data_IF_511756700788
#
_entry.id   IF_511756700788
#
_cell.length_a   1.000
_cell.length_b   1.000
_cell.length_c   1.000
_cell.angle_alpha   90.00
_cell.angle_beta   90.00
_cell.angle_gamma   90.00
#
_symmetry.space_group_name_H-M   'P 1'
#
loop_
_entity.id
_entity.type
_entity.pdbx_description
1 polymer ?
#
# COMPACT_ATOMS: atom_id res chain seq x y z
N UNK A 1 7.49 50.79 18.51
CA UNK A 1 7.92 48.73 19.25
C UNK A 1 7.35 48.28 17.93
N UNK A 2 7.85 48.19 17.03
CA UNK A 2 7.35 47.31 15.89
C UNK A 2 7.05 45.69 16.60
N UNK A 3 6.12 45.27 16.40
CA UNK A 3 5.60 43.85 16.85
C UNK A 3 5.66 42.98 15.00
N UNK A 4 6.96 42.43 14.99
CA UNK A 4 7.04 41.59 14.13
C UNK A 4 5.90 40.09 13.81
N UNK A 5 5.56 40.07 12.70
CA UNK A 5 4.29 39.58 12.29
C UNK A 5 5.07 37.74 12.84
N UNK A 6 4.80 36.69 12.78
CA UNK A 6 5.34 35.43 12.78
C UNK A 6 5.18 34.53 11.40
N UNK A 7 6.39 34.82 11.08
CA UNK A 7 6.91 33.83 9.12
C UNK A 7 5.80 32.32 9.24
N UNK A 8 4.76 32.74 8.51
CA UNK A 8 3.83 31.50 8.07
C UNK A 8 5.34 31.06 6.76
N UNK A 9 5.70 29.88 7.67
CA UNK A 9 6.58 28.53 6.62
C UNK A 9 5.09 28.07 5.84
N UNK A 10 5.20 29.15 4.93
CA UNK A 10 5.35 28.66 3.43
C UNK A 10 4.95 26.85 2.94
N UNK A 11 5.02 25.95 3.46
CA UNK A 11 5.67 24.58 2.79
C UNK A 11 5.08 23.99 1.81
N UNK A 12 6.32 24.72 0.93
CA UNK A 12 6.32 24.63 -0.54
C UNK A 12 5.75 23.17 -1.05
N UNK A 13 4.94 22.77 -1.63
CA UNK A 13 4.36 21.63 -1.56
C UNK A 13 5.11 20.99 -2.77
N UNK A 14 5.96 19.62 -2.63
CA UNK A 14 7.23 19.20 -3.58
C UNK A 14 5.83 18.62 -4.46
N UNK A 15 6.30 19.19 -5.51
CA UNK A 15 5.51 18.19 -6.98
C UNK A 15 6.63 16.94 -6.96
N UNK A 16 5.69 15.84 -6.56
CA UNK A 16 5.80 14.62 -6.95
C UNK A 16 5.79 14.43 -8.56
N UNK A 17 7.03 13.82 -9.07
CA UNK A 17 7.13 14.11 -10.79
C UNK A 17 7.88 12.34 -10.97
N UNK A 18 7.57 11.56 -10.22
CA UNK A 18 8.12 10.49 -10.92
C UNK A 18 6.68 9.81 -11.86
N UNK A 19 6.77 9.83 -13.44
CA UNK A 19 5.85 9.11 -14.48
C UNK A 19 5.73 7.90 -13.96
N UNK A 20 4.95 7.42 -14.69
CA UNK A 20 4.48 5.52 -14.61
C UNK A 20 5.92 5.03 -15.92
N UNK A 21 6.34 5.78 -16.69
CA UNK A 21 7.12 5.22 -17.55
C UNK A 21 8.69 5.47 -17.12
N UNK A 22 8.77 6.62 -16.13
CA UNK A 22 10.45 6.69 -15.19
C UNK A 22 10.37 5.47 -14.30
N UNK A 23 9.08 5.02 -13.73
CA UNK A 23 8.96 3.98 -12.91
C UNK A 23 9.23 2.79 -13.78
N UNK A 24 8.59 2.40 -14.56
CA UNK A 24 9.03 1.47 -15.57
C UNK A 24 9.88 1.25 -16.02
N UNK A 25 11.18 2.46 -16.60
CA UNK A 25 12.13 2.69 -16.56
C UNK A 25 13.49 2.34 -15.72
N UNK A 26 12.85 2.73 -14.32
CA UNK A 26 13.84 1.84 -13.31
C UNK A 26 13.49 0.78 -13.36
N UNK A 27 12.46 -0.32 -12.90
CA UNK A 27 12.28 -1.20 -12.86
C UNK A 27 13.15 -2.20 -14.47
N UNK A 28 13.64 -1.84 -15.19
CA UNK A 28 14.12 -2.36 -16.55
C UNK A 28 15.67 -2.66 -16.27
N UNK A 29 15.71 -1.44 -15.42
CA UNK A 29 17.40 -1.06 -15.54
C UNK A 29 18.05 -2.00 -14.19
N UNK A 30 17.03 -1.90 -13.15
CA UNK A 30 17.90 -2.97 -12.25
C UNK A 30 17.41 -3.96 -12.35
N UNK A 31 16.47 -4.65 -13.48
CA UNK A 31 16.76 -5.91 -13.43
C UNK A 31 17.79 -6.33 -14.35
N UNK A 32 18.37 -5.27 -15.44
CA UNK A 32 19.16 -5.66 -16.06
C UNK A 32 20.79 -6.15 -15.11
N UNK A 33 20.76 -5.33 -14.26
CA UNK A 33 22.17 -5.30 -13.67
C UNK A 33 22.02 -5.96 -11.88
N UNK A 34 20.65 -6.28 -11.52
CA UNK A 34 20.47 -7.10 -9.86
C UNK A 34 19.81 -8.26 -10.23
N UNK A 35 20.70 -9.25 -10.38
CA UNK A 35 20.60 -10.88 -10.75
C UNK A 35 19.44 -11.44 -9.92
N UNK A 36 19.45 -11.19 -8.41
CA UNK A 36 18.71 -11.78 -7.44
C UNK A 36 17.26 -11.13 -7.60
N UNK A 37 16.79 -9.88 -7.92
CA UNK A 37 15.66 -8.87 -7.99
C UNK A 37 14.58 -9.86 -9.60
N UNK A 38 16.04 -10.00 -10.43
CA UNK A 38 15.35 -10.70 -12.24
C UNK A 38 15.54 -12.10 -11.88
N UNK A 39 15.62 -12.92 -10.87
CA UNK A 39 14.84 -14.10 -10.62
C UNK A 39 13.60 -14.27 -10.25
N UNK A 40 13.42 -13.09 -8.78
CA UNK A 40 12.44 -13.05 -8.26
C UNK A 40 11.11 -12.92 -9.04
N UNK A 41 11.62 -11.46 -10.40
CA UNK A 41 10.60 -11.21 -11.12
C UNK A 41 10.01 -12.47 -12.28
N UNK A 42 11.06 -12.95 -12.49
CA UNK A 42 11.00 -14.39 -13.53
C UNK A 42 10.25 -15.39 -13.01
N UNK A 43 10.47 -15.55 -11.78
CA UNK A 43 9.64 -16.27 -10.81
C UNK A 43 8.14 -15.68 -10.73
N UNK A 44 7.79 -14.87 -11.03
CA UNK A 44 6.12 -14.18 -11.21
C UNK A 44 5.67 -14.95 -12.39
N UNK A 45 6.11 -15.65 -13.82
CA UNK A 45 5.61 -16.57 -14.63
C UNK A 45 5.49 -17.82 -14.60
N UNK A 46 5.71 -18.41 -13.56
CA UNK A 46 5.60 -19.38 -13.07
C UNK A 46 4.77 -19.63 -12.01
N UNK A 47 3.69 -18.32 -11.07
CA UNK A 47 2.85 -18.08 -10.66
C UNK A 47 1.71 -19.10 -10.85
N UNK A 48 1.08 -19.91 -9.71
CA UNK A 48 -0.37 -20.54 -10.21
C UNK A 48 -0.81 -19.16 -9.74
N UNK A 49 -2.57 -18.89 -10.43
CA UNK A 49 -3.34 -18.36 -10.34
C UNK A 49 -4.76 -18.82 -10.32
N UNK A 50 -5.34 -18.95 -8.99
CA UNK A 50 -6.68 -19.68 -8.96
C UNK A 50 -7.77 -18.42 -8.47
N UNK A 51 -8.57 -18.05 -9.32
CA UNK A 51 -9.73 -17.30 -8.88
C UNK A 51 -11.12 -18.00 -8.53
N UNK A 52 -11.38 -17.40 -7.34
CA UNK A 52 -12.83 -17.62 -6.86
C UNK A 52 -13.64 -16.74 -6.97
N UNK A 53 -15.36 -16.91 -7.06
CA UNK A 53 -16.55 -16.25 -6.25
C UNK A 53 -16.82 -16.37 -5.10
N UNK A 54 -16.63 -15.69 -4.03
CA UNK A 54 -16.81 -15.64 -2.88
C UNK A 54 -18.06 -14.11 -2.59
N UNK A 55 -18.66 -14.61 -2.16
CA UNK A 55 -19.79 -13.76 -2.26
C UNK A 55 -20.18 -12.85 -3.37
N UNK A 56 -20.64 -13.60 -4.53
CA UNK A 56 -20.40 -12.33 -5.44
C UNK A 56 -19.02 -11.84 -5.80
N UNK A 57 -17.46 -11.45 -5.33
CA UNK A 57 -16.72 -11.04 -5.13
C UNK A 57 -15.80 -11.84 -5.70
N UNK A 58 -14.67 -11.68 -6.49
CA UNK A 58 -13.79 -12.46 -7.44
C UNK A 58 -12.56 -12.12 -6.02
N UNK A 59 -12.03 -13.00 -6.44
CA UNK A 59 -10.99 -13.33 -5.25
C UNK A 59 -10.00 -14.10 -6.44
N UNK A 60 -8.40 -13.59 -5.96
CA UNK A 60 -7.86 -13.84 -6.45
C UNK A 60 -6.79 -14.89 -5.77
N UNK A 61 -6.22 -16.20 -6.06
CA UNK A 61 -5.09 -17.29 -5.20
C UNK A 61 -4.10 -17.16 -5.76
N UNK A 62 -3.24 -16.59 -5.25
CA UNK A 62 -1.75 -16.82 -6.03
C UNK A 62 -0.68 -17.80 -5.06
N UNK A 63 0.06 -18.80 -5.60
CA UNK A 63 1.03 -19.58 -5.15
C UNK A 63 2.17 -19.06 -5.60
N UNK A 64 3.17 -18.55 -4.66
CA UNK A 64 4.45 -17.70 -5.19
C UNK A 64 5.47 -18.57 -4.10
N UNK A 65 6.11 -19.95 -4.23
CA UNK A 65 6.79 -20.30 -3.57
C UNK A 65 8.26 -19.35 -3.15
N UNK A 66 8.84 -18.99 -4.53
CA UNK A 66 9.54 -17.90 -4.02
C UNK A 66 10.10 -16.67 -2.73
N UNK A 67 8.33 -16.52 -2.68
CA UNK A 67 8.00 -15.27 -1.64
C UNK A 67 7.84 -15.98 0.27
N UNK A 68 8.08 -17.23 0.53
CA UNK A 68 8.10 -17.58 1.64
C UNK A 68 8.96 -16.57 2.40
N UNK A 69 10.13 -16.42 2.00
CA UNK A 69 11.80 -15.80 3.23
C UNK A 69 10.76 -14.41 3.02
N UNK A 70 10.54 -13.33 2.31
CA UNK A 70 9.99 -12.56 2.31
C UNK A 70 8.85 -12.06 3.20
N UNK A 71 7.86 -13.46 3.39
CA UNK A 71 6.83 -13.59 3.88
C UNK A 71 7.01 -13.36 5.54
N UNK A 72 8.03 -14.07 5.99
CA UNK A 72 8.06 -14.35 7.34
C UNK A 72 9.15 -13.54 8.05
N UNK A 73 9.34 -12.02 7.48
CA UNK A 73 10.02 -10.71 8.04
C UNK A 73 9.56 -10.80 9.29
N UNK A 74 10.44 -10.88 10.49
CA UNK A 74 9.64 -10.53 11.88
C UNK A 74 9.84 -9.34 11.99
N UNK A 75 8.37 -9.11 12.89
CA UNK A 75 8.01 -7.39 12.58
C UNK A 75 7.58 -7.33 14.39
N UNK A 76 8.00 -8.07 15.20
CA UNK A 76 8.30 -8.10 17.32
C UNK A 76 9.04 -6.80 17.02
N UNK A 77 8.21 -5.98 18.25
CA UNK A 77 9.53 -4.95 18.68
C UNK A 77 10.83 -5.38 18.94
N UNK A 78 11.32 -6.37 19.41
CA UNK A 78 12.55 -6.91 19.34
C UNK A 78 13.19 -7.37 18.66
N UNK A 79 12.71 -7.68 17.46
CA UNK A 79 13.52 -7.82 15.91
C UNK A 79 13.72 -6.61 15.24
N UNK A 80 12.65 -5.48 15.53
CA UNK A 80 12.99 -4.00 14.69
C UNK A 80 14.14 -3.24 15.19
N UNK A 81 14.15 -3.46 16.46
CA UNK A 81 15.45 -2.44 17.38
C UNK A 81 16.85 -3.38 16.79
N UNK A 82 16.73 -4.63 16.65
CA UNK A 82 17.87 -5.38 16.21
C UNK A 82 18.68 -5.32 15.32
N UNK A 83 17.36 -5.34 14.10
CA UNK A 83 17.92 -5.25 12.55
C UNK A 83 18.06 -3.78 11.96
N UNK A 84 18.81 -3.52 11.13
CA UNK A 84 19.25 -2.53 10.56
C UNK A 84 17.79 -2.86 9.39
N UNK A 85 17.52 -0.92 9.42
CA UNK A 85 16.44 -0.82 8.46
C UNK A 85 17.07 -0.61 7.19
N UNK A 86 16.18 -1.56 5.91
CA UNK A 86 16.21 -1.91 5.01
C UNK A 86 15.70 -0.90 3.80
N UNK A 87 14.96 0.03 4.38
CA UNK A 87 14.61 1.29 3.80
C UNK A 87 15.58 2.54 3.79
N UNK A 88 16.31 2.18 4.51
CA UNK A 88 17.63 3.59 5.14
C UNK A 88 18.52 3.40 3.95
N UNK A 89 18.53 4.42 3.43
CA UNK A 89 19.34 4.21 1.72
C UNK A 89 21.14 3.87 2.07
N UNK A 90 21.46 3.52 3.44
CA UNK A 90 22.81 3.43 3.93
C UNK A 90 22.76 1.61 4.04
N UNK A 91 21.42 1.10 3.80
CA UNK A 91 21.32 0.17 4.41
C UNK A 91 20.76 -0.95 3.12
N UNK A 92 20.87 -0.08 2.46
CA UNK A 92 20.49 -0.70 0.70
C UNK A 92 21.38 -1.60 -0.11
N UNK A 93 21.03 -2.90 -0.36
CA UNK A 93 22.23 -3.11 -1.29
C UNK A 93 22.48 -2.49 -2.27
N UNK A 94 23.96 -2.50 -2.75
CA UNK A 94 24.84 -1.52 -3.38
C UNK A 94 23.90 -1.57 -4.96
N UNK A 95 23.66 -2.60 -5.09
CA UNK A 95 22.72 -2.48 -6.86
C UNK A 95 21.77 -1.88 -6.51
N UNK A 96 21.08 -1.47 -5.53
CA UNK A 96 19.94 -1.40 -5.52
C UNK A 96 19.46 0.15 -5.80
N UNK A 97 19.66 0.94 -6.85
CA UNK A 97 19.55 2.14 -7.14
C UNK A 97 17.96 2.73 -7.11
N UNK A 98 17.67 4.32 -7.02
CA UNK A 98 16.32 4.61 -6.22
C UNK A 98 16.03 5.63 -7.27
N UNK A 99 14.87 6.11 -8.16
CA UNK A 99 14.28 7.26 -8.40
C UNK A 99 13.92 8.37 -7.25
N UNK A 100 14.92 9.16 -6.97
CA UNK A 100 14.16 10.45 -6.20
C UNK A 100 12.83 11.22 -6.44
N UNK A 101 12.28 11.58 -5.42
CA UNK A 101 10.88 12.05 -5.95
C UNK A 101 10.24 12.85 -4.67
N UNK A 102 10.93 14.03 -4.78
CA UNK A 102 10.82 14.81 -3.41
C UNK A 102 11.93 14.18 -2.07
N UNK A 103 10.73 13.99 -1.57
CA UNK A 103 10.69 13.15 0.43
C UNK A 103 10.76 11.75 0.10
N UNK A 104 10.66 11.41 -1.10
CA UNK A 104 10.59 9.85 -1.29
C UNK A 104 11.46 9.11 -2.22
N UNK A 105 11.64 7.88 -2.03
CA UNK A 105 12.87 7.43 -3.20
C UNK A 105 11.77 6.09 -3.99
N UNK A 106 11.75 6.01 -5.39
CA UNK A 106 11.33 4.82 -5.72
C UNK A 106 12.18 3.31 -5.83
N UNK A 107 11.90 2.37 -5.23
CA UNK A 107 12.56 1.82 -5.63
C UNK A 107 11.75 0.36 -6.04
N UNK A 108 12.37 -0.19 -6.65
CA UNK A 108 11.96 -1.97 -7.32
C UNK A 108 11.86 -2.72 -5.97
N UNK A 109 10.75 -3.12 -5.86
CA UNK A 109 10.63 -4.28 -4.90
C UNK A 109 11.17 -5.51 -5.33
N UNK A 110 12.66 -6.51 -4.56
CA UNK A 110 12.91 -7.49 -5.01
C UNK A 110 12.21 -8.44 -4.66
N UNK A 111 11.12 -8.74 -4.30
CA UNK A 111 10.42 -9.64 -3.63
C UNK A 111 8.88 -9.04 -4.49
N UNK A 112 8.23 -9.14 -5.43
CA UNK A 112 7.28 -8.72 -6.45
C UNK A 112 6.07 -9.70 -5.99
N UNK A 113 5.15 -8.75 -6.37
CA UNK A 113 3.76 -9.41 -6.44
C UNK A 113 2.88 -9.57 -7.49
N UNK A 114 3.02 -8.14 -7.75
CA UNK A 114 3.13 -7.50 -9.23
C UNK A 114 3.83 -7.53 -10.08
N UNK A 115 3.83 -7.74 -11.47
CA UNK A 115 4.40 -7.96 -12.57
C UNK A 115 5.47 -6.84 -12.47
N UNK A 116 4.90 -5.19 -12.05
CA UNK A 116 5.87 -3.73 -11.49
C UNK A 116 5.32 -3.71 -10.39
N UNK A 117 6.42 -4.09 -9.28
CA UNK A 117 6.19 -3.75 -7.62
C UNK A 117 7.00 -2.75 -7.54
N UNK A 118 6.85 -1.91 -6.33
CA UNK A 118 7.38 -0.74 -6.35
C UNK A 118 7.65 -0.60 -4.72
N UNK A 119 8.45 -0.13 -4.00
CA UNK A 119 8.25 0.03 -2.08
C UNK A 119 9.24 2.01 -2.78
N UNK A 120 8.56 2.78 -2.04
CA UNK A 120 8.22 4.08 -1.91
C UNK A 120 8.49 4.70 -0.59
N UNK A 121 9.70 4.26 0.10
CA UNK A 121 10.02 5.07 1.04
C UNK A 121 10.05 6.75 1.33
N UNK A 122 10.08 7.03 2.49
CA UNK A 122 10.67 8.65 3.04
C UNK A 122 12.17 8.31 3.23
N UNK A 123 12.25 9.27 2.34
CA UNK A 123 14.12 9.21 2.99
C UNK A 123 14.30 9.44 4.01
N UNK A 124 13.64 10.06 4.88
CA UNK A 124 14.26 10.11 6.44
C UNK A 124 13.31 9.08 7.25
N UNK A 125 13.94 7.95 7.87
CA UNK A 125 13.70 7.33 9.03
C UNK A 125 12.88 7.35 10.37
N UNK A 126 11.32 7.74 9.40
CA UNK A 126 10.46 8.31 10.40
C UNK A 126 9.06 6.79 10.45
N UNK A 127 8.37 6.89 11.23
CA UNK A 127 7.81 6.04 11.76
C UNK A 127 6.22 5.58 10.54
N UNK A 128 5.64 4.26 10.28
CA UNK A 128 4.58 4.20 9.39
C UNK A 128 3.29 4.84 9.79
N UNK A 129 3.03 5.88 9.45
CA UNK A 129 1.86 6.64 9.59
C UNK A 129 1.43 7.45 8.58
N UNK A 130 0.34 7.48 8.27
CA UNK A 130 -0.73 8.20 7.15
C UNK A 130 -1.03 9.18 7.52
N UNK A 131 -1.45 9.48 8.17
CA UNK A 131 -2.24 10.90 8.91
C UNK A 131 -1.95 12.15 7.73
N UNK A 132 -0.77 12.61 8.00
CA UNK A 132 0.05 13.79 7.56
C UNK A 132 0.49 13.10 5.86
N UNK A 133 0.23 11.69 5.78
CA UNK A 133 1.00 11.41 4.10
C UNK A 133 -0.10 11.08 3.06
N UNK A 134 -1.78 11.35 3.85
CA UNK A 134 -2.62 10.61 2.63
C UNK A 134 -2.28 11.24 1.11
N UNK A 135 -2.65 13.40 1.48
CA UNK A 135 -2.09 13.96 0.31
C UNK A 135 -0.67 13.65 -0.41
N UNK A 136 0.78 12.92 -0.29
CA UNK A 136 1.42 12.46 -0.76
C UNK A 136 0.94 11.12 -1.60
N UNK A 137 0.32 10.22 -0.88
CA UNK A 137 -0.46 9.26 -1.64
C UNK A 137 -0.94 9.31 -2.95
N UNK A 138 -1.69 10.91 -2.54
CA UNK A 138 -2.60 10.98 -3.46
C UNK A 138 -1.59 11.56 -4.47
N UNK A 139 -1.05 12.51 -4.60
CA UNK A 139 0.21 13.05 -5.30
C UNK A 139 0.66 12.02 -6.51
N UNK A 140 1.52 10.96 -5.56
CA UNK A 140 2.35 9.94 -6.22
C UNK A 140 1.26 8.99 -6.82
N UNK A 141 0.16 9.03 -6.83
CA UNK A 141 -1.16 7.69 -7.32
C UNK A 141 -1.27 8.78 -9.27
N UNK A 142 -1.22 9.65 -8.90
CA UNK A 142 -1.38 11.17 -9.65
C UNK A 142 -0.10 11.46 -10.79
N UNK A 143 0.94 11.15 -10.53
CA UNK A 143 2.25 11.34 -11.16
C UNK A 143 2.09 10.34 -11.97
N UNK A 144 1.67 8.86 -11.17
CA UNK A 144 2.24 7.77 -11.67
C UNK A 144 0.66 6.51 -11.93
N UNK A 145 0.06 7.23 -12.87
CA UNK A 145 -1.10 6.64 -12.93
C UNK A 145 -1.32 5.78 -13.09
N UNK A 146 -0.51 4.86 -14.39
CA UNK A 146 -0.57 3.29 -14.14
C UNK A 146 -0.21 2.16 -13.21
N UNK A 147 -0.46 2.80 -11.94
CA UNK A 147 -0.31 1.99 -10.50
C UNK A 147 -1.28 2.72 -9.67
N UNK A 148 -1.85 1.34 -9.35
CA UNK A 148 -2.24 1.67 -7.73
C UNK A 148 -1.49 1.48 -6.75
N UNK A 149 -1.29 2.76 -5.77
CA UNK A 149 -0.82 2.98 -4.87
C UNK A 149 -1.25 2.26 -3.34
N UNK A 150 -0.46 1.84 -2.59
CA UNK A 150 -1.29 1.09 -1.40
C UNK A 150 -0.27 1.05 -0.17
N UNK A 151 -0.80 1.05 1.28
CA UNK A 151 -0.59 1.51 2.49
C UNK A 151 -1.18 0.74 3.30
N UNK A 152 -0.16 0.28 3.92
CA UNK A 152 -0.12 -1.35 5.27
C UNK A 152 0.13 -0.15 6.39
N UNK A 153 -0.42 -0.05 7.56
CA UNK A 153 -1.03 0.37 8.74
C UNK A 153 0.52 -0.48 9.56
N UNK A 154 0.94 0.16 10.48
CA UNK A 154 2.10 -0.76 11.30
C UNK A 154 2.01 -1.60 11.40
N UNK A 155 0.77 -1.83 12.06
CA UNK A 155 0.19 -3.88 12.73
C UNK A 155 -0.85 -4.04 11.22
N UNK A 156 -1.27 -3.68 10.11
CA UNK A 156 -1.79 -3.96 9.44
C UNK A 156 -0.98 -4.69 8.32
N UNK A 157 0.26 -5.22 7.96
CA UNK A 157 1.15 -5.90 7.21
C UNK A 157 2.00 -5.07 6.72
N UNK A 158 2.77 -4.10 7.34
CA UNK A 158 4.09 -3.35 6.99
C UNK A 158 4.85 -4.40 7.55
N UNK A 159 5.90 -4.55 6.67
CA UNK A 159 6.97 -5.37 6.73
C UNK A 159 8.18 -4.66 7.58
N UNK A 160 8.25 -3.12 7.44
CA UNK A 160 8.85 -2.00 7.88
C UNK A 160 7.77 -0.85 8.73
N UNK A 161 7.42 -1.04 9.96
CA UNK A 161 6.51 -0.40 10.84
C UNK A 161 7.47 0.58 11.08
N UNK A 162 8.42 1.14 11.20
CA UNK A 162 9.53 1.97 11.83
C UNK A 162 9.46 2.74 10.63
N UNK A 163 9.88 2.52 9.28
CA UNK A 163 9.92 3.34 8.35
C UNK A 163 8.56 3.63 7.25
N UNK A 164 8.57 4.98 7.62
CA UNK A 164 7.48 5.18 6.72
C UNK A 164 7.71 5.27 4.59
N UNK A 165 6.63 4.04 4.27
CA UNK A 165 6.94 3.19 3.08
C UNK A 165 5.39 3.74 2.03
N UNK A 166 4.88 3.86 1.28
CA UNK A 166 4.42 3.11 0.41
C UNK A 166 4.74 2.25 -0.62
N UNK A 167 4.03 1.52 -1.64
CA UNK A 167 4.09 0.28 -2.51
C UNK A 167 3.24 0.89 -3.34
N UNK A 168 3.70 0.71 -4.64
CA UNK A 168 2.85 0.64 -6.21
C UNK A 168 3.23 -0.82 -6.94
N UNK A 169 2.22 -1.25 -7.58
CA UNK A 169 1.43 -1.86 -8.64
C UNK A 169 0.73 -1.58 -9.75
N UNK A 170 0.61 -2.78 -10.74
CA UNK A 170 -0.16 -2.65 -11.96
C UNK A 170 -1.54 -2.27 -11.27
N UNK A 171 -2.02 -1.03 -12.17
CA UNK A 171 -3.40 -0.76 -12.40
C UNK A 171 -3.95 -2.10 -13.30
N UNK A 172 -5.43 -2.46 -12.82
CA UNK A 172 -6.34 -3.57 -13.50
C UNK A 172 -5.51 -5.13 -12.84
N UNK A 173 -4.67 -5.51 -11.93
CA UNK A 173 -4.26 -6.46 -11.56
C UNK A 173 -4.84 -6.98 -10.06
N UNK A 174 -5.17 -6.20 -9.31
CA UNK A 174 -6.35 -6.43 -8.48
C UNK A 174 -7.86 -6.32 -8.79
N UNK A 175 -8.63 -7.26 -8.34
CA UNK A 175 -10.05 -7.74 -9.13
C UNK A 175 -10.88 -6.50 -8.40
N UNK A 176 -10.74 -5.64 -7.70
CA UNK A 176 -11.40 -4.88 -6.80
C UNK A 176 -11.19 -3.79 -7.61
N UNK A 177 -9.97 -2.88 -8.29
CA UNK A 177 -9.76 -2.34 -9.10
C UNK A 177 -11.49 -1.85 -10.57
N UNK A 178 -11.69 -3.34 -11.09
CA UNK A 178 -12.59 -3.83 -12.32
C UNK A 178 -13.74 -3.91 -11.75
N UNK A 179 -14.10 -4.34 -10.31
CA UNK A 179 -15.33 -4.52 -9.26
C UNK A 179 -15.76 -3.52 -8.83
N UNK A 180 -15.26 -2.05 -8.57
CA UNK A 180 -15.78 -1.14 -7.62
C UNK A 180 -16.85 -0.55 -8.16
N UNK A 181 -17.32 -0.80 -9.57
CA UNK A 181 -18.52 0.17 -9.75
C UNK A 181 -19.63 -0.97 -9.23
N UNK A 182 -19.77 -2.21 -9.13
CA UNK A 182 -20.97 -3.13 -8.55
C UNK A 182 -21.46 -2.78 -7.43
N UNK A 183 -20.74 -2.50 -6.49
CA UNK A 183 -20.75 -2.79 -5.18
C UNK A 183 -21.52 -1.36 -4.83
N UNK A 184 -22.54 -1.23 -3.92
CA UNK A 184 -23.56 -0.57 -3.37
C UNK A 184 -22.66 0.12 -2.22
N UNK A 185 -22.98 1.70 -2.99
CA UNK A 185 -22.06 2.82 -1.99
C UNK A 185 -23.20 3.53 -1.17
N UNK A 186 -23.09 3.79 0.28
CA UNK A 186 -23.85 4.12 1.07
C UNK A 186 -23.15 5.76 1.33
N UNK A 187 -23.87 7.29 0.91
CA UNK A 187 -23.05 8.07 1.15
C UNK A 187 -22.77 8.15 2.60
N UNK A 188 -21.62 8.87 3.05
CA UNK A 188 -21.73 9.26 4.21
C UNK A 188 -21.50 10.71 4.73
N UNK A 189 -21.01 11.17 3.36
CA UNK A 189 -20.63 12.82 3.48
C UNK A 189 -20.39 13.31 2.04
N UNK A 190 -20.08 14.53 1.36
CA UNK A 190 -19.71 15.11 0.56
C UNK A 190 -19.06 16.85 1.24
N UNK A 191 -18.06 16.95 0.12
CA UNK A 191 -17.22 17.50 0.15
C UNK A 191 -16.65 18.33 -0.79
N UNK A 192 -17.39 19.19 -1.28
CA UNK A 192 -17.38 19.72 -2.47
C UNK A 192 -17.27 19.27 -3.82
N UNK A 193 -15.89 18.40 -4.38
CA UNK A 193 -15.60 17.44 -5.49
C UNK A 193 -15.16 16.56 -4.87
N UNK A 194 -15.43 16.20 -3.73
CA UNK A 194 -15.24 14.62 -2.84
C UNK A 194 -16.29 13.95 -2.61
N UNK A 195 -16.81 12.55 -2.18
CA UNK A 195 -17.52 11.70 -1.38
C UNK A 195 -16.73 10.93 -0.36
N UNK A 196 -17.21 10.92 0.48
CA UNK A 196 -17.16 9.82 1.30
C UNK A 196 -18.20 8.38 1.35
N UNK A 197 -18.11 7.79 0.94
CA UNK A 197 -19.32 6.91 0.89
C UNK A 197 -18.78 5.30 1.97
N UNK A 198 -19.51 4.45 2.32
CA UNK A 198 -19.45 2.92 3.10
C UNK A 198 -19.54 2.35 1.89
N UNK A 199 -19.01 1.67 1.30
CA UNK A 199 -19.29 0.53 0.66
C UNK A 199 -19.03 -1.07 1.31
N UNK A 200 -20.73 -1.13 0.77
CA UNK A 200 -21.42 -2.50 1.53
C UNK A 200 -20.97 -3.50 -0.29
N UNK A 201 -21.86 -5.15 0.19
CA UNK A 201 -21.66 -6.23 -0.74
C UNK A 201 -20.54 -6.20 -1.18
N UNK A 202 -19.41 -6.06 -0.84
CA UNK A 202 -17.98 -7.03 -0.48
C UNK A 202 -17.52 -7.28 0.23
N UNK A 203 -17.10 -8.44 0.47
CA UNK A 203 -16.77 -9.59 1.17
C UNK A 203 -15.86 -9.05 2.27
N UNK A 204 -15.21 -7.86 2.69
CA UNK A 204 -14.69 -6.64 3.41
C UNK A 204 -15.29 -5.40 3.37
N UNK A 205 -16.22 -4.68 3.81
CA UNK A 205 -16.69 -3.55 4.06
C UNK A 205 -16.01 -2.38 4.10
N UNK A 206 -15.57 -1.55 3.33
CA UNK A 206 -14.81 -0.23 3.75
C UNK A 206 -15.36 1.33 3.12
N UNK A 207 -14.53 2.13 3.15
CA UNK A 207 -14.97 3.32 3.00
C UNK A 207 -14.27 3.86 1.60
N UNK A 208 -14.80 4.48 0.69
CA UNK A 208 -14.42 4.99 -0.59
C UNK A 208 -14.44 6.47 -0.03
N UNK A 209 -13.31 7.33 -0.65
CA UNK A 209 -12.92 8.56 -0.95
C UNK A 209 -13.04 8.71 -2.39
N UNK A 210 -14.18 8.99 -3.10
CA UNK A 210 -13.50 9.79 -4.54
C UNK A 210 -13.68 11.23 -4.30
N UNK A 211 -12.55 11.25 -4.84
CA UNK A 211 -12.52 12.92 -5.00
C UNK A 211 -11.82 13.63 -6.81
N UNK A 212 -11.57 14.74 -6.80
CA UNK A 212 -11.74 15.17 -8.00
C UNK A 212 -10.23 16.82 -7.88
N UNK A 213 -10.57 16.67 -6.21
CA UNK A 213 -9.74 17.20 -5.55
C UNK A 213 -8.56 16.72 -4.59
N UNK A 214 -7.58 17.05 -4.59
CA UNK A 214 -6.43 16.15 -3.35
C UNK A 214 -7.42 17.11 -1.97
N UNK A 215 -7.05 18.49 -2.10
CA UNK A 215 -7.70 19.17 -0.70
C UNK A 215 -9.16 18.81 -0.35
N UNK A 216 -10.09 18.69 -1.14
CA UNK A 216 -10.94 17.80 -0.28
C UNK A 216 -11.12 16.28 0.08
N UNK A 217 -10.24 15.56 -0.89
CA UNK A 217 -9.50 14.38 -0.69
C UNK A 217 -9.28 14.35 0.86
N UNK A 218 -8.38 14.89 1.29
CA UNK A 218 -7.61 15.19 2.02
C UNK A 218 -8.54 15.48 3.59
N UNK A 219 -9.64 16.62 3.33
CA UNK A 219 -10.92 16.97 4.46
C UNK A 219 -11.47 15.87 4.77
N UNK A 220 -12.13 14.79 3.83
CA UNK A 220 -12.69 13.65 4.02
C UNK A 220 -11.67 12.73 4.34
N UNK A 221 -10.62 12.40 4.45
CA UNK A 221 -9.94 11.40 5.19
C UNK A 221 -10.12 11.81 6.58
N UNK A 222 -9.02 13.10 6.86
CA UNK A 222 -9.07 13.15 7.82
C UNK A 222 -10.11 13.09 8.79
N UNK A 223 -11.34 13.67 8.78
CA UNK A 223 -12.42 13.25 9.36
C UNK A 223 -12.96 11.53 9.53
N UNK A 224 -12.46 10.99 8.39
CA UNK A 224 -12.77 9.56 8.67
C UNK A 224 -11.75 8.75 10.33
N UNK A 225 -10.49 9.63 9.41
CA UNK A 225 -9.36 9.09 10.03
C UNK A 225 -9.79 9.66 11.60
N UNK A 226 -10.40 10.48 12.38
CA UNK A 226 -10.51 11.00 13.62
C UNK A 226 -11.89 10.37 14.00
N UNK A 227 -12.65 9.57 13.48
CA UNK A 227 -13.69 8.66 13.27
C UNK A 227 -13.32 7.59 13.45
N UNK A 228 -12.21 6.35 13.02
CA UNK A 228 -11.72 5.33 13.72
C UNK A 228 -11.72 5.17 14.94
N UNK A 229 -11.68 4.02 15.30
CA UNK A 229 -11.56 3.34 16.40
C UNK A 229 -9.83 3.49 16.91
N UNK A 230 -8.83 4.40 17.33
CA UNK A 230 -7.69 4.14 18.06
C UNK A 230 -7.62 3.18 18.94
N UNK A 231 -6.81 1.98 18.60
CA UNK A 231 -6.78 1.57 20.18
C UNK A 231 -5.76 1.33 21.00
N UNK A 232 -5.86 0.82 22.36
CA UNK A 232 -4.70 0.95 22.89
C UNK A 232 -3.37 0.64 22.73
N UNK A 233 -2.62 1.80 22.98
CA UNK A 233 -1.24 1.30 22.48
C UNK A 233 -0.55 1.60 20.92
N UNK A 234 -2.05 1.75 19.96
CA UNK A 234 -1.79 2.17 18.57
C UNK A 234 -0.98 3.51 18.28
N UNK A 235 -0.51 3.71 17.02
CA UNK A 235 0.25 4.94 17.20
C UNK A 235 -0.80 5.84 15.61
N UNK A 236 -1.99 4.88 15.35
CA UNK A 236 -2.81 5.27 14.32
C UNK A 236 -4.17 4.22 14.83
N UNK A 237 -5.17 4.73 13.34
CA UNK A 237 -5.98 3.85 13.73
C UNK A 237 -5.52 2.34 12.87
N UNK A 238 -6.24 1.20 13.15
CA UNK A 238 -5.31 -0.12 12.21
C UNK A 238 -6.00 0.08 11.05
N UNK A 239 -5.48 0.45 10.07
CA UNK A 239 -6.22 0.01 8.35
C UNK A 239 -5.13 0.23 7.30
N UNK A 240 -5.34 -0.15 5.74
CA UNK A 240 -4.96 -0.27 4.75
C UNK A 240 -5.44 0.42 4.22
N UNK A 241 -4.85 1.29 3.12
CA UNK A 241 -5.16 1.85 2.03
C UNK A 241 -4.55 1.27 0.58
N UNK A 242 -5.62 1.92 -0.50
CA UNK A 242 -5.31 1.83 -2.08
C UNK A 242 -5.57 2.67 -2.71
N UNK A 243 -5.12 3.07 -3.17
CA UNK A 243 -5.13 4.78 -4.14
C UNK A 243 -4.82 4.35 -5.35
N UNK A 244 -5.76 5.38 -6.01
CA UNK A 244 -5.61 4.94 -7.63
C UNK A 244 -5.93 6.52 -8.39
N UNK A 245 -5.32 6.65 -9.43
CA UNK A 245 -5.95 8.09 -10.27
C UNK A 245 -6.04 7.17 -11.65
N UNK A 246 -7.53 8.19 -11.93
CA UNK A 246 -8.55 7.83 -13.36
C UNK A 246 -9.12 8.83 -13.87
N UNK A 247 -9.04 9.20 -14.98
CA UNK A 247 -9.86 10.05 -15.82
C UNK A 247 -10.06 11.39 -14.91
N UNK A 248 -9.19 11.69 -14.20
CA UNK A 248 -9.03 12.94 -13.50
C UNK A 248 -9.28 12.84 -12.14
N UNK A 249 -9.76 11.53 -11.55
CA UNK A 249 -10.26 11.30 -10.51
C UNK A 249 -9.65 10.05 -9.27
N UNK A 250 -9.78 10.59 -8.46
CA UNK A 250 -8.41 9.81 -7.20
C UNK A 250 -10.12 9.02 -7.04
N UNK A 251 -9.60 7.42 -6.27
CA UNK A 251 -10.49 6.63 -5.62
C UNK A 251 -9.56 5.62 -4.83
N UNK A 252 -9.50 6.04 -3.54
CA UNK A 252 -8.98 5.71 -1.98
C UNK A 252 -10.25 4.79 -1.29
N UNK A 253 -9.76 3.60 -1.21
CA UNK A 253 -10.24 2.51 -0.09
C UNK A 253 -9.39 2.21 0.72
N UNK A 254 -10.67 2.76 2.11
CA UNK A 254 -9.41 2.70 3.37
C UNK A 254 -10.29 1.59 4.07
N UNK A 255 -10.01 0.50 4.28
CA UNK A 255 -10.03 -0.57 5.35
C UNK A 255 -9.84 -1.19 6.41
N UNK A 256 -10.92 -0.55 7.24
CA UNK A 256 -10.31 -0.31 8.80
C UNK A 256 -9.79 -1.91 9.04
N UNK A 257 -9.29 -1.98 10.12
CA UNK A 257 -8.55 -3.46 10.26
C UNK A 257 -9.28 -3.52 12.27
N UNK A 258 -9.48 -4.66 12.44
CA UNK A 258 -9.96 -5.29 14.04
C UNK A 258 -8.96 -5.76 14.44
N UNK A 259 -7.89 -6.52 13.96
CA UNK A 259 -6.58 -7.16 14.24
C UNK A 259 -5.71 -7.29 12.81
N UNK A 260 -4.50 -7.54 14.03
CA UNK A 260 -2.84 -7.90 12.73
C UNK A 260 -3.25 -9.11 12.31
N UNK A 261 -3.62 -10.14 12.83
CA UNK A 261 -3.72 -11.27 11.81
C UNK A 261 -5.29 -11.89 12.02
N UNK A 262 -5.70 -12.67 11.10
CA UNK A 262 -6.98 -13.42 11.30
C UNK A 262 -6.86 -14.74 12.52
N UNK A 263 -7.61 -14.78 13.02
CA UNK A 263 -7.30 -16.05 13.98
C UNK A 263 -6.92 -17.50 13.70
N UNK A 264 -7.27 -17.66 12.15
CA UNK A 264 -6.92 -18.86 11.22
C UNK A 264 -5.69 -18.90 11.24
N UNK A 265 -4.89 -17.52 11.32
CA UNK A 265 -3.14 -17.37 10.78
C UNK A 265 -2.54 -18.23 12.02
N UNK A 266 -3.01 -18.33 13.27
CA UNK A 266 -2.49 -18.96 14.18
C UNK A 266 -3.32 -20.56 14.76
N UNK A 267 -3.59 -20.97 13.80
CA UNK A 267 -4.16 -22.19 13.62
C UNK A 267 -3.37 -23.50 13.73
N UNK A 268 -3.55 -24.18 14.24
CA UNK A 268 -2.32 -25.62 13.98
C UNK A 268 -3.03 -26.54 13.20
N UNK A 269 -2.06 -26.87 11.80
CA UNK A 269 -2.43 -27.73 11.35
C UNK A 269 -2.68 -27.65 9.78
N UNK A 270 -3.59 -28.23 9.32
CA UNK A 270 -3.90 -27.73 8.13
C UNK A 270 -4.95 -26.26 7.89
N UNK A 271 -5.08 -25.55 8.72
CA UNK A 271 -6.31 -24.67 8.98
C UNK A 271 -5.29 -23.51 8.47
N UNK A 272 -3.61 -23.10 8.95
CA UNK A 272 -2.70 -22.33 8.84
C UNK A 272 -2.26 -21.79 7.67
N UNK A 273 -2.28 -21.03 7.05
CA UNK A 273 -1.74 -20.11 6.25
C UNK A 273 -2.24 -19.28 5.49
N UNK A 274 -3.48 -18.31 5.90
CA UNK A 274 -3.74 -16.82 5.30
C UNK A 274 -2.78 -16.07 5.96
N UNK A 275 -1.52 -15.69 5.02
CA UNK A 275 -1.50 -14.09 5.55
C UNK A 275 -1.90 -12.71 4.85
N UNK A 276 -2.87 -12.12 5.81
CA UNK A 276 -3.61 -10.65 5.38
C UNK A 276 -2.32 -9.28 5.07
N UNK A 277 -2.03 -9.15 3.99
CA UNK A 277 -1.18 -8.33 3.65
C UNK A 277 -1.94 -7.49 2.41
N UNK A 278 -2.10 -6.40 2.42
CA UNK A 278 -2.84 -5.44 1.50
C UNK A 278 -3.55 -6.39 -0.16
N UNK A 279 -2.84 -7.10 -0.73
CA UNK A 279 -3.14 -7.77 -1.45
C UNK A 279 -4.32 -8.31 -1.71
N UNK A 280 -4.69 -8.68 -0.45
CA UNK A 280 -6.13 -9.81 -0.09
C UNK A 280 -7.23 -8.52 0.32
N UNK A 281 -7.08 -7.19 -0.02
CA UNK A 281 -8.06 -6.19 -0.06
C UNK A 281 -9.26 -5.83 -1.81
N UNK A 282 -7.55 -6.12 -2.38
CA UNK A 282 -7.92 -5.93 -3.66
C UNK A 282 -8.47 -7.51 -4.18
N UNK A 283 -8.30 -8.71 -3.38
CA UNK A 283 -8.65 -9.96 -3.19
C UNK A 283 -7.43 -11.02 -4.02
N UNK A 284 -5.87 -10.43 -3.74
CA UNK A 284 -4.94 -11.18 -4.08
C UNK A 284 -4.76 -11.63 -2.67
N UNK A 285 -4.69 -13.37 -2.63
CA UNK A 285 -4.13 -14.14 -1.68
C UNK A 285 -3.37 -14.81 -1.91
N UNK A 286 -2.15 -14.50 -1.18
CA UNK A 286 -0.60 -15.46 -1.78
C UNK A 286 -0.85 -16.52 -0.40
N UNK A 287 -0.71 -17.73 -0.94
CA UNK A 287 -0.76 -19.10 -0.14
C UNK A 287 0.58 -19.61 -0.62
N UNK A 288 1.42 -19.72 0.56
CA UNK A 288 2.64 -20.64 0.77
C UNK A 288 2.90 -21.75 0.62
N UNK A 289 2.31 -22.56 0.54
CA UNK A 289 1.96 -23.82 0.66
C UNK A 289 1.09 -24.30 -0.64
N UNK A 290 2.07 -25.32 -1.40
CA UNK A 290 1.28 -26.38 -2.71
C UNK A 290 0.28 -26.72 -2.16
N UNK A 291 0.06 -27.93 -1.26
CA UNK A 291 -1.00 -28.61 -0.84
C UNK A 291 -2.41 -28.18 -0.75
N UNK A 292 -2.61 -26.66 -0.53
CA UNK A 292 -3.95 -25.58 -0.27
C UNK A 292 -4.06 -25.17 -1.37
N UNK A 293 -3.03 -24.92 -2.37
CA UNK A 293 -3.61 -24.26 -3.64
C UNK A 293 -4.37 -24.97 -4.86
#
# INVERSE_FOLDING_TARGET
MGITSPHRHEQKIMQMKVTSEQAKQLLTDQLSVWESARDNYKALEAVQVKELTVEGCTVKIQFNPARIVSSAAKVDTQSLKERKCFLCAENRPEVQEGLPDGSYTWLINPFPIFPEHFTIPVNEHLPQLIEKRFGDMLRLAQAAEHYVLFYNGPKCGASAPDHAHFQAGNKGFLPLEKELKKYRRIPIRTEKSARLSQVEDYICPFFLIEAESEEAAEKLFVKLYNALELKEGEPEPMMNILTWYEEGKWSSCIFPRAQHRPSCYFAEGDENLAQPRLGRYGWCVHHPSRKRF
#
